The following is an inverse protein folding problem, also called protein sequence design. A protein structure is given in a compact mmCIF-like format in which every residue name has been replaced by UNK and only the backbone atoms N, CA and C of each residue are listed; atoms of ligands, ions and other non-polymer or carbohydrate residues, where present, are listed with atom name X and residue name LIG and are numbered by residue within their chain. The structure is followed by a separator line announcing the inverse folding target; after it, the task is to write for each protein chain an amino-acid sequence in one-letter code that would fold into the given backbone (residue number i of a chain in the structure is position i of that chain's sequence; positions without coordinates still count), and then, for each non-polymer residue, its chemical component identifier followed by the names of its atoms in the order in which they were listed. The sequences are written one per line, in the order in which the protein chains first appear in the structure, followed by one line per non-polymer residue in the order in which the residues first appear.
data_IF_194118490053
#
_entry.id   IF_194118490053
#
_cell.length_a   1.000
_cell.length_b   1.000
_cell.length_c   1.000
_cell.angle_alpha   90.00
_cell.angle_beta   90.00
_cell.angle_gamma   90.00
#
_symmetry.space_group_name_H-M   'P 1'
#
loop_
_entity.id
_entity.type
_entity.pdbx_description
1 polymer ?
#
# COMPACT_ATOMS: atom_id res chain seq x y z
N UNK A 1 -8.69 4.50 -14.73
CA UNK A 1 -9.12 5.39 -13.66
C UNK A 1 -7.91 5.92 -13.57
N UNK A 2 -7.81 7.37 -13.07
CA UNK A 2 -6.95 7.81 -12.47
C UNK A 2 -5.76 7.39 -11.75
N UNK A 3 -5.77 6.11 -10.52
CA UNK A 3 -5.28 5.92 -10.31
C UNK A 3 -3.95 4.99 -10.26
N UNK A 4 -4.92 3.90 -11.63
CA UNK A 4 -4.22 3.13 -12.33
C UNK A 4 -3.13 4.38 -13.22
N UNK A 5 -3.32 5.90 -13.42
CA UNK A 5 -2.52 6.46 -14.80
C UNK A 5 -1.31 7.00 -13.51
N UNK A 6 -1.25 7.01 -12.35
CA UNK A 6 -0.41 7.62 -10.90
C UNK A 6 0.39 6.37 -10.86
N UNK A 7 -0.03 5.49 -10.78
CA UNK A 7 1.01 4.01 -10.22
C UNK A 7 2.14 3.82 -11.67
N UNK A 8 1.14 4.06 -12.82
CA UNK A 8 1.97 3.56 -14.20
C UNK A 8 2.76 4.75 -14.15
N UNK A 9 3.28 6.07 -13.82
CA UNK A 9 3.79 6.84 -13.90
C UNK A 9 5.23 6.62 -13.53
N UNK A 10 6.55 6.79 -14.44
CA UNK A 10 7.94 6.54 -13.59
C UNK A 10 8.14 7.59 -12.94
N UNK A 11 7.41 8.75 -12.44
CA UNK A 11 7.63 9.48 -11.44
C UNK A 11 7.35 8.73 -10.10
N UNK A 12 6.20 8.00 -10.22
CA UNK A 12 5.88 7.50 -8.75
C UNK A 12 6.48 7.29 -7.89
N UNK A 13 6.83 7.50 -6.76
CA UNK A 13 7.45 7.18 -5.71
C UNK A 13 6.97 5.88 -4.77
N UNK A 14 7.17 5.35 -4.28
CA UNK A 14 7.53 4.36 -3.34
C UNK A 14 6.46 4.53 -2.30
N UNK A 15 6.89 5.36 -1.58
CA UNK A 15 6.16 6.34 -1.11
C UNK A 15 4.47 6.93 -1.37
N UNK A 16 4.54 7.17 -2.32
CA UNK A 16 3.21 7.62 -2.94
C UNK A 16 2.25 6.37 -3.35
N UNK A 17 3.08 5.11 -4.03
CA UNK A 17 2.57 3.64 -4.27
C UNK A 17 1.78 3.24 -3.24
N UNK A 18 2.69 3.40 -1.89
CA UNK A 18 1.91 2.51 -0.39
C UNK A 18 1.07 3.65 0.02
N UNK A 19 0.68 5.25 -0.39
CA UNK A 19 0.16 6.18 -0.04
C UNK A 19 -1.62 5.08 -0.54
N UNK A 20 -1.47 5.17 -1.99
CA UNK A 20 -2.40 4.20 -2.91
C UNK A 20 -2.97 2.92 -1.75
N UNK A 21 -1.79 2.16 -1.77
CA UNK A 21 -2.48 1.06 -1.61
C UNK A 21 -2.99 1.15 -0.46
N UNK A 22 -2.94 2.15 0.91
CA UNK A 22 -3.70 2.37 1.97
C UNK A 22 -4.97 3.11 1.64
N UNK A 23 -4.81 3.86 0.51
CA UNK A 23 -6.70 4.44 0.30
C UNK A 23 -7.69 3.76 -0.13
N UNK A 24 -6.72 2.33 -1.33
CA UNK A 24 -7.69 1.60 -1.87
C UNK A 24 -8.06 0.47 -0.83
N UNK A 25 -7.90 0.40 0.38
CA UNK A 25 -8.48 -0.69 1.26
C UNK A 25 -6.86 -1.72 1.08
N UNK A 26 -5.86 -1.46 0.79
CA UNK A 26 -5.18 -2.72 1.16
C UNK A 26 -4.76 -3.22 2.34
N UNK A 27 -5.17 -3.07 3.22
CA UNK A 27 -4.95 -3.40 4.63
C UNK A 27 -5.76 -5.02 4.39
N UNK A 28 -7.17 -4.97 3.29
CA UNK A 28 -7.67 -6.09 3.44
C UNK A 28 -6.82 -7.90 2.86
N UNK A 29 -5.86 -6.91 1.55
CA UNK A 29 -4.96 -7.98 0.90
C UNK A 29 -3.88 -8.61 2.31
N UNK A 30 -3.20 -7.31 2.66
CA UNK A 30 -2.51 -8.05 3.87
C UNK A 30 -2.99 -8.86 4.65
N UNK A 31 -4.70 -8.64 4.95
CA UNK A 31 -5.17 -9.60 6.01
C UNK A 31 -5.55 -11.11 5.41
N UNK A 32 -5.78 -11.04 4.54
CA UNK A 32 -6.52 -12.02 3.76
C UNK A 32 -6.45 -12.05 1.88
N UNK A 33 -5.74 -11.94 1.97
CA UNK A 33 -4.94 -12.55 -0.08
C UNK A 33 -6.03 -13.42 -0.29
N UNK A 34 -6.52 -14.53 -0.11
CA UNK A 34 -7.44 -15.43 -0.61
C UNK A 34 -8.83 -14.61 -0.68
N UNK A 35 -9.09 -14.20 0.63
CA UNK A 35 -10.95 -13.30 0.62
C UNK A 35 -11.01 -12.29 -0.64
N UNK A 36 -9.53 -11.40 -0.75
CA UNK A 36 -9.77 -10.62 -1.76
C UNK A 36 -9.96 -10.30 -3.16
N UNK A 37 -9.14 -12.33 -3.52
CA UNK A 37 -9.36 -12.60 -4.71
C UNK A 37 -10.90 -13.25 -4.98
N UNK A 38 -11.15 -13.90 -3.92
CA UNK A 38 -13.05 -14.03 -4.10
C UNK A 38 -13.76 -13.00 -3.90
N UNK A 39 -13.80 -11.71 -3.99
CA UNK A 39 -14.46 -10.73 -3.55
C UNK A 39 -15.41 -10.37 -4.16
N UNK A 40 -15.15 -10.86 -5.77
CA UNK A 40 -16.45 -10.58 -6.68
C UNK A 40 -16.30 -8.73 -7.78
N UNK A 41 -15.52 -8.26 -6.55
CA UNK A 41 -14.73 -6.47 -7.13
C UNK A 41 -13.42 -6.50 -7.92
N UNK A 42 -13.72 -7.19 -9.07
CA UNK A 42 -12.26 -7.12 -9.64
C UNK A 42 -11.51 -6.51 -10.35
N UNK A 43 -12.16 -5.27 -10.74
CA UNK A 43 -11.19 -3.85 -11.20
C UNK A 43 -10.58 -3.85 -9.88
N UNK A 44 -10.67 -3.37 -9.09
CA UNK A 44 -10.35 -3.33 -7.33
C UNK A 44 -9.31 -4.18 -7.24
N UNK A 45 -9.52 -5.71 -7.35
CA UNK A 45 -9.18 -6.67 -6.90
C UNK A 45 -7.55 -6.50 -7.81
N UNK A 46 -8.16 -6.09 -9.23
CA UNK A 46 -6.84 -6.17 -10.03
C UNK A 46 -6.14 -5.00 -9.71
N UNK A 47 -6.71 -3.81 -9.59
CA UNK A 47 -5.77 -2.50 -9.17
C UNK A 47 -5.07 -2.86 -7.87
N UNK A 48 -5.62 -3.85 -6.71
CA UNK A 48 -4.61 -3.54 -5.56
C UNK A 48 -3.63 -4.51 -5.22
N UNK A 49 -3.71 -5.38 -6.27
CA UNK A 49 -3.13 -6.35 -6.49
C UNK A 49 -1.80 -5.97 -7.35
N UNK A 50 -2.05 -5.03 -7.98
CA UNK A 50 -0.91 -4.36 -8.98
C UNK A 50 -0.19 -3.88 -8.22
N UNK A 51 -1.07 -2.71 -7.95
CA UNK A 51 0.09 -1.81 -6.45
C UNK A 51 0.78 -2.51 -5.59
N UNK A 52 0.34 -3.55 -4.99
CA UNK A 52 1.42 -4.74 -4.35
C UNK A 52 2.46 -5.57 -4.40
N UNK A 53 2.02 -5.98 -6.18
CA UNK A 53 3.20 -6.41 -6.57
C UNK A 53 4.34 -4.92 -7.04
N UNK A 54 3.67 -4.34 -7.56
CA UNK A 54 5.31 -3.59 -7.62
C UNK A 54 5.63 -2.79 -6.32
N UNK A 55 4.90 -2.56 -4.78
CA UNK A 55 5.74 -2.55 -3.67
C UNK A 55 6.86 -3.72 -3.81
N UNK A 56 6.13 -4.66 -3.66
CA UNK A 56 7.37 -5.88 -3.13
C UNK A 56 8.03 -6.13 -4.55
N UNK A 57 8.34 -5.52 -5.46
CA UNK A 57 9.05 -5.98 -6.20
C UNK A 57 10.03 -4.68 -6.66
N UNK A 58 9.84 -4.29 -5.34
CA UNK A 58 10.53 -2.47 -5.37
C UNK A 58 10.78 -1.32 -6.64
N UNK A 59 9.79 -1.80 -7.49
CA UNK A 59 9.92 -1.18 -9.18
C UNK A 59 9.62 0.57 -8.86
N UNK A 60 8.98 0.87 -8.27
CA UNK A 60 8.53 2.44 -7.93
C UNK A 60 9.81 3.06 -7.38
N UNK A 61 9.74 4.58 -8.00
CA UNK A 61 11.16 5.54 -8.08
C UNK A 61 11.40 5.48 -6.49
N UNK A 62 12.21 5.49 -5.78
CA UNK A 62 13.32 5.82 -4.85
C UNK A 62 13.18 7.16 -4.29
N UNK A 63 12.75 8.08 -3.57
CA UNK A 63 12.55 9.45 -3.12
C UNK A 63 12.94 10.42 -1.68
N UNK A 64 12.77 11.31 -1.47
CA UNK A 64 13.39 11.33 0.01
C UNK A 64 11.78 11.56 0.86
N UNK A 65 10.39 11.45 -0.04
CA UNK A 65 9.35 11.58 0.31
C UNK A 65 8.73 10.45 1.67
N UNK A 66 8.86 10.62 2.69
CA UNK A 66 7.68 9.96 4.08
C UNK A 66 6.17 9.55 3.80
N UNK A 67 6.31 8.13 3.95
CA UNK A 67 4.61 8.12 4.47
C UNK A 67 4.29 7.04 5.96
N UNK A 68 3.72 6.94 6.33
CA UNK A 68 3.34 6.56 7.50
C UNK A 68 1.73 6.31 7.09
N UNK A 69 1.49 4.59 7.25
CA UNK A 69 0.39 4.53 7.62
C UNK A 69 -0.28 4.24 8.70
N UNK A 70 -1.73 5.24 9.10
CA UNK A 70 -2.42 5.37 9.90
C UNK A 70 -2.86 3.80 10.53
N UNK A 71 -2.48 3.22 11.22
CA UNK A 71 -2.81 1.64 11.31
C UNK A 71 -2.72 1.58 12.70
N UNK A 72 -4.08 1.62 13.45
CA UNK A 72 -4.41 1.07 15.07
C UNK A 72 -3.53 -0.18 15.57
N UNK A 73 -3.26 -0.19 16.75
CA UNK A 73 -2.47 -1.31 17.76
C UNK A 73 -2.93 -2.81 17.31
N UNK A 74 -4.11 -2.41 17.00
CA UNK A 74 -4.81 -3.75 16.81
C UNK A 74 -4.82 -4.12 15.47
N UNK A 75 -5.21 -3.36 14.94
CA UNK A 75 -4.66 -3.86 13.22
C UNK A 75 -2.80 -4.18 13.20
N UNK A 76 -2.19 -3.36 13.39
CA UNK A 76 -0.88 -3.93 13.48
C UNK A 76 -0.30 -5.32 14.37
N UNK A 77 -1.55 -5.64 15.43
CA UNK A 77 -1.41 -6.88 16.25
C UNK A 77 -1.53 -7.82 15.17
N UNK A 78 -3.07 -7.55 14.81
CA UNK A 78 -3.69 -8.89 13.92
C UNK A 78 -2.64 -9.45 12.40
N UNK A 79 -2.33 -8.51 12.16
CA UNK A 79 -1.64 -8.24 10.28
C UNK A 79 -0.18 -9.11 11.20
N UNK A 80 0.74 -8.60 12.15
CA UNK A 80 1.81 -9.71 11.96
C UNK A 80 1.68 -11.04 13.07
N UNK A 81 0.37 -11.36 13.34
CA UNK A 81 -0.32 -12.84 14.11
C UNK A 81 -0.75 -13.44 12.37
N UNK A 82 -1.45 -12.72 11.98
CA UNK A 82 -1.42 -13.39 10.18
C UNK A 82 -0.44 -14.07 9.75
N UNK A 83 0.13 -12.89 9.17
CA UNK A 83 1.65 -13.24 8.19
C UNK A 83 2.48 -12.57 8.60
N UNK A 84 3.59 -13.12 9.78
CA UNK A 84 4.46 -12.84 10.14
C UNK A 84 5.76 -12.15 9.36
N UNK A 85 5.65 -12.16 8.02
CA UNK A 85 6.44 -11.91 6.86
C UNK A 85 6.53 -11.14 5.96
N UNK A 86 5.02 -10.27 6.47
CA UNK A 86 4.64 -8.83 6.16
C UNK A 86 6.15 -7.77 5.59
N UNK A 87 6.67 -7.42 5.04
CA UNK A 87 7.61 -6.49 4.92
C UNK A 87 7.47 -5.08 5.44
N UNK A 88 8.27 -4.90 6.58
CA UNK A 88 7.89 -3.82 7.43
C UNK A 88 7.72 -2.72 7.04
N UNK A 89 7.89 -2.09 5.91
CA UNK A 89 7.29 -0.62 5.38
C UNK A 89 6.27 -0.80 5.26
N UNK A 90 5.28 -2.06 5.26
CA UNK A 90 3.79 -2.03 4.72
C UNK A 90 3.17 -1.74 7.09
N UNK A 91 3.79 -2.16 7.68
CA UNK A 91 3.53 -1.88 8.81
C UNK A 91 3.96 -0.18 9.71
N UNK A 92 5.23 -0.31 9.18
CA UNK A 92 6.02 0.73 10.09
C UNK A 92 6.69 2.07 9.03
N UNK A 93 5.87 1.81 7.44
CA UNK A 93 6.28 2.58 6.23
C UNK A 93 7.32 3.09 5.99
N UNK A 94 7.40 4.27 5.34
CA UNK A 94 8.84 4.75 4.52
C UNK A 94 9.26 5.73 5.35
N UNK A 95 10.71 6.14 5.66
CA UNK A 95 10.95 7.11 6.06
C UNK A 95 11.71 8.40 4.86
N UNK A 96 11.27 9.29 5.49
CA UNK A 96 11.67 10.44 3.87
C UNK A 96 11.22 11.98 4.88
N UNK A 97 11.48 13.48 3.85
CA UNK A 97 10.71 14.04 4.46
C UNK A 97 9.20 14.48 4.56
N UNK A 98 9.14 14.92 5.42
CA UNK A 98 7.61 15.11 5.41
C UNK A 98 7.09 16.19 4.75
N UNK A 99 6.25 15.72 3.99
CA UNK A 99 5.52 17.10 3.19
C UNK A 99 3.84 16.72 3.65
N UNK A 100 3.77 18.48 3.51
CA UNK A 100 2.30 18.67 4.01
C UNK A 100 1.37 18.13 2.88
N UNK A 101 0.68 16.94 2.67
CA UNK A 101 -0.13 16.86 2.19
C UNK A 101 -1.82 16.78 2.47
N UNK A 102 -2.65 18.05 2.08
CA UNK A 102 -3.56 18.78 2.43
C UNK A 102 -4.92 17.63 2.26
N UNK A 103 -5.21 17.72 3.98
CA UNK A 103 -6.79 16.81 3.77
C UNK A 103 -7.93 17.66 2.83
N UNK A 104 -8.30 16.88 1.70
CA UNK A 104 -9.60 16.87 0.99
C UNK A 104 -10.88 16.82 1.83
#
# INVERSE_FOLDING_TARGET
MIPRAIIANNNCDMSTGLMMFYLSDGIKLLRDKESVEQSGLDEWCKFITEVYSKLEMDVFKRSSISYYPVLTKVQLFKLKKSNPNIPDFFLDGIEGNDIEIPMI
#
